data_IF_424638254354
#
_entry.id   IF_424638254354
#
_cell.length_a   1.000
_cell.length_b   1.000
_cell.length_c   1.000
_cell.angle_alpha   90.00
_cell.angle_beta   90.00
_cell.angle_gamma   90.00
#
_symmetry.space_group_name_H-M   'P 1'
#
loop_
_entity.id
_entity.type
_entity.pdbx_description
1 polymer ?
#
# COMPACT_ATOMS: atom_id res chain seq x y z
N UNK A 1 24.43 1.95 29.17
CA UNK A 1 23.51 3.27 27.92
C UNK A 1 22.06 2.93 27.72
N UNK A 2 21.75 4.14 28.22
CA UNK A 2 20.16 4.22 28.67
C UNK A 2 19.07 5.07 27.45
N UNK A 3 18.55 4.62 26.03
CA UNK A 3 18.36 5.11 25.29
C UNK A 3 16.77 5.51 25.71
N UNK A 4 16.24 6.62 25.70
CA UNK A 4 14.78 6.63 25.90
C UNK A 4 14.00 6.28 24.78
N UNK A 5 13.38 5.33 25.20
CA UNK A 5 12.27 4.77 24.24
C UNK A 5 11.33 5.53 24.02
N UNK A 6 10.81 6.38 25.03
CA UNK A 6 9.82 7.01 24.86
C UNK A 6 9.38 8.32 23.52
N UNK A 7 11.36 8.73 24.00
CA UNK A 7 11.27 10.25 22.97
C UNK A 7 11.69 10.06 21.88
N UNK A 8 12.01 8.66 21.44
CA UNK A 8 12.16 8.19 20.15
C UNK A 8 10.86 8.22 19.60
N UNK A 9 9.68 7.47 20.37
CA UNK A 9 8.62 7.19 19.95
C UNK A 9 7.60 8.07 19.94
N UNK A 10 7.86 9.05 20.64
CA UNK A 10 6.82 10.43 20.24
C UNK A 10 7.80 11.20 19.01
N UNK A 11 8.84 10.88 19.06
CA UNK A 11 9.72 11.63 17.89
C UNK A 11 9.09 11.36 16.49
N UNK A 12 8.96 9.74 16.45
CA UNK A 12 8.56 9.40 15.27
C UNK A 12 6.90 9.78 14.60
N UNK A 13 5.70 8.94 15.63
CA UNK A 13 4.90 9.44 15.40
C UNK A 13 4.29 11.27 15.21
N UNK A 14 5.53 12.06 16.04
CA UNK A 14 5.81 13.45 15.45
C UNK A 14 5.36 14.00 13.83
N UNK A 15 7.03 13.28 13.36
CA UNK A 15 7.16 13.11 12.14
C UNK A 15 5.82 12.72 11.38
N UNK A 16 5.87 11.44 11.61
CA UNK A 16 4.79 10.65 10.67
C UNK A 16 3.12 11.71 10.55
N UNK A 17 3.27 12.28 11.82
CA UNK A 17 1.47 12.77 11.87
C UNK A 17 1.79 14.19 10.72
N UNK A 18 2.89 14.92 11.21
CA UNK A 18 3.29 16.26 10.31
C UNK A 18 3.09 15.94 8.81
N UNK A 19 3.93 14.30 8.29
CA UNK A 19 3.90 14.11 6.83
C UNK A 19 2.40 13.84 6.24
N UNK A 20 1.98 12.96 7.33
CA UNK A 20 0.30 12.73 7.21
C UNK A 20 -0.32 14.10 7.18
N UNK A 21 -0.13 14.63 7.83
CA UNK A 21 -0.88 16.45 7.74
C UNK A 21 -1.13 17.12 6.25
N UNK A 22 0.33 16.89 5.54
CA UNK A 22 0.67 17.36 4.44
C UNK A 22 -0.03 16.70 3.48
N UNK A 23 0.32 15.53 3.43
CA UNK A 23 -0.40 14.40 2.35
C UNK A 23 -1.72 14.96 2.52
N UNK A 24 -2.40 15.04 3.84
CA UNK A 24 -4.29 15.26 4.28
C UNK A 24 -4.46 16.52 3.27
N UNK A 25 -3.63 17.50 3.42
CA UNK A 25 -3.55 18.64 2.44
C UNK A 25 -3.80 18.54 1.08
N UNK A 26 -3.10 17.86 0.48
CA UNK A 26 -2.61 17.72 -1.13
C UNK A 26 -4.06 16.81 -1.41
N UNK A 27 -4.48 15.61 -0.56
CA UNK A 27 -5.82 14.86 -0.67
C UNK A 27 -6.91 15.90 -0.75
N UNK A 28 -6.92 16.82 0.53
CA UNK A 28 -8.57 17.72 0.49
C UNK A 28 -8.85 18.54 -1.02
N UNK A 29 -7.24 19.10 -1.43
CA UNK A 29 -7.20 20.53 -2.91
C UNK A 29 -8.10 19.31 -3.57
N UNK A 30 -7.57 18.76 -3.78
CA UNK A 30 -8.34 17.89 -4.72
C UNK A 30 -9.62 17.49 -4.81
N UNK A 31 -10.77 17.30 -3.59
CA UNK A 31 -11.61 17.09 -3.23
C UNK A 31 -13.03 19.05 -3.07
N UNK A 32 -13.76 18.70 -3.70
CA UNK A 32 -14.17 20.03 -3.58
C UNK A 32 -15.01 20.06 -2.84
N UNK A 33 -15.69 19.16 -1.15
CA UNK A 33 -16.17 19.31 0.04
C UNK A 33 -15.39 18.26 0.61
N UNK A 34 -15.35 18.39 2.01
CA UNK A 34 -14.68 17.24 3.08
C UNK A 34 -16.02 16.80 3.92
N UNK A 35 -16.33 15.47 4.09
CA UNK A 35 -17.23 14.73 4.87
C UNK A 35 -16.59 13.93 5.60
N UNK A 36 -16.61 13.35 6.53
CA UNK A 36 -16.09 12.53 7.70
C UNK A 36 -16.25 11.11 6.63
N UNK A 37 -17.15 11.00 5.84
CA UNK A 37 -17.32 9.47 5.00
C UNK A 37 -16.06 9.22 4.21
N UNK A 38 -15.39 10.34 3.67
CA UNK A 38 -14.04 10.37 2.70
C UNK A 38 -12.81 10.27 3.84
N UNK A 39 -12.98 9.88 4.82
CA UNK A 39 -11.84 9.20 6.15
C UNK A 39 -12.61 7.35 6.73
N UNK A 40 -12.96 6.74 6.04
CA UNK A 40 -13.27 5.57 6.79
C UNK A 40 -11.92 4.93 7.14
N UNK A 41 -12.27 3.93 8.26
CA UNK A 41 -11.16 2.97 9.07
C UNK A 41 -10.44 1.91 8.38
N UNK A 42 -11.03 1.81 6.90
CA UNK A 42 -10.63 0.66 6.16
C UNK A 42 -9.21 1.40 5.52
N UNK A 43 -9.04 2.87 5.38
CA UNK A 43 -7.79 3.35 4.69
C UNK A 43 -6.46 3.18 5.87
N UNK A 44 -6.73 3.17 6.77
CA UNK A 44 -5.56 2.77 8.00
C UNK A 44 -5.57 1.52 7.59
N UNK A 45 -5.98 0.49 7.32
CA UNK A 45 -5.85 -1.26 7.20
C UNK A 45 -5.06 -1.59 5.78
N UNK A 46 -5.24 -0.59 4.85
CA UNK A 46 -4.84 -0.46 3.55
C UNK A 46 -3.57 0.25 3.45
N UNK A 47 -3.31 1.21 4.64
CA UNK A 47 -1.83 1.08 4.45
C UNK A 47 -0.83 0.92 5.33
N UNK A 48 -1.55 -0.33 6.11
CA UNK A 48 -0.86 -0.87 6.66
C UNK A 48 -0.74 -2.40 5.57
N UNK A 49 -1.32 -2.50 5.17
CA UNK A 49 -1.46 -3.87 3.58
C UNK A 49 -0.20 -3.06 2.54
N UNK A 50 -0.29 -2.25 2.21
CA UNK A 50 0.77 -1.65 1.57
C UNK A 50 2.33 -1.42 2.18
N UNK A 51 2.20 -1.57 3.20
CA UNK A 51 3.74 -1.55 4.25
C UNK A 51 3.94 -2.60 4.33
N UNK A 52 3.30 -3.66 4.60
CA UNK A 52 3.39 -5.00 4.88
C UNK A 52 3.70 -5.61 3.29
N UNK A 53 2.93 -5.51 2.19
CA UNK A 53 3.88 -5.93 0.32
C UNK A 53 5.08 -5.37 0.72
N UNK A 54 5.13 -4.06 1.03
CA UNK A 54 6.39 -3.12 0.32
C UNK A 54 7.88 -3.41 1.04
N UNK A 55 7.30 -3.97 2.62
CA UNK A 55 8.52 -5.02 3.63
C UNK A 55 8.72 -3.89 4.82
N UNK A 56 8.47 -4.38 5.59
CA UNK A 56 8.51 -3.99 7.24
C UNK A 56 9.87 -3.10 7.47
N UNK A 57 10.11 -2.00 8.25
CA UNK A 57 11.60 -1.62 8.10
C UNK A 57 12.18 -0.83 7.12
N UNK A 58 11.87 -1.26 6.00
CA UNK A 58 12.29 -0.43 4.54
C UNK A 58 11.56 0.92 3.92
N UNK A 59 12.41 2.32 3.74
CA UNK A 59 11.14 2.98 3.24
C UNK A 59 11.65 2.64 1.62
N UNK A 60 12.51 2.22 0.97
CA UNK A 60 12.26 1.92 0.11
C UNK A 60 11.17 1.13 -0.72
N UNK A 61 10.78 -0.02 0.22
CA UNK A 61 9.69 -1.15 0.29
C UNK A 61 8.59 -0.11 0.26
N UNK A 62 8.37 0.62 1.20
CA UNK A 62 7.06 0.79 1.08
C UNK A 62 6.54 2.06 0.03
N UNK A 63 7.80 2.57 -0.46
CA UNK A 63 7.47 3.32 -2.10
C UNK A 63 7.11 2.35 -3.27
N UNK A 64 7.80 1.11 -2.91
CA UNK A 64 7.67 0.18 -3.79
C UNK A 64 6.24 -0.25 -3.73
N UNK A 65 5.87 -0.48 -2.62
CA UNK A 65 4.62 -1.34 -2.01
C UNK A 65 3.61 -0.54 -2.81
N UNK A 66 3.66 0.79 -2.04
CA UNK A 66 2.63 2.12 -2.69
C UNK A 66 2.23 2.14 -4.03
N UNK A 67 3.24 2.10 -5.24
CA UNK A 67 3.46 2.24 -6.39
C UNK A 67 2.90 0.82 -6.95
N UNK A 68 3.20 -0.24 -6.30
CA UNK A 68 2.51 -1.87 -6.72
C UNK A 68 0.95 -1.32 -6.41
N UNK A 69 0.59 -1.69 -5.20
CA UNK A 69 -0.41 -1.55 -4.47
C UNK A 69 -1.55 -0.20 -6.14
N UNK A 70 -1.08 0.88 -5.76
CA UNK A 70 -1.83 1.48 -6.79
C UNK A 70 -2.23 1.00 -7.98
N UNK A 71 -0.88 0.01 -9.00
CA UNK A 71 -1.36 -0.04 -9.96
C UNK A 71 -2.29 -1.52 -9.83
N UNK A 72 -1.94 -2.08 -8.78
CA UNK A 72 -3.22 -3.62 -8.60
C UNK A 72 -4.21 -2.91 -8.92
N UNK A 73 -4.56 -1.55 -8.23
CA UNK A 73 -5.91 -1.64 -7.67
C UNK A 73 -6.28 -0.80 -9.12
N UNK A 74 -5.72 -0.48 -9.93
CA UNK A 74 -6.11 0.40 -11.20
C UNK A 74 -6.04 -0.55 -12.22
N UNK A 75 -5.36 -1.76 -12.21
CA UNK A 75 -6.10 -2.80 -13.02
C UNK A 75 -7.20 -3.43 -12.67
N UNK A 76 -7.64 -3.95 -11.39
CA UNK A 76 -8.66 -4.32 -11.50
C UNK A 76 -9.74 -3.67 -11.77
N UNK A 77 -9.77 -2.41 -11.77
CA UNK A 77 -10.78 -1.27 -11.91
C UNK A 77 -11.06 -1.22 -13.65
N UNK A 78 -9.80 -1.23 -14.19
CA UNK A 78 -10.26 -1.29 -15.66
C UNK A 78 -11.09 -2.49 -15.99
N UNK A 79 -10.39 -3.91 -15.38
CA UNK A 79 -10.95 -4.93 -15.48
C UNK A 79 -11.97 -5.28 -15.35
N UNK A 80 -12.41 -4.73 -13.78
CA UNK A 80 -13.68 -4.73 -13.81
C UNK A 80 -15.04 -3.83 -15.18
N UNK A 81 -14.30 -2.48 -15.20
CA UNK A 81 -15.37 -1.47 -16.55
C UNK A 81 -15.64 -2.09 -17.63
N UNK A 82 -14.29 -2.84 -17.89
CA UNK A 82 -14.42 -4.24 -19.19
C UNK A 82 -15.50 -4.70 -18.83
N UNK A 83 -15.95 -4.96 -18.15
CA UNK A 83 -17.08 -6.11 -18.01
C UNK A 83 -18.38 -5.43 -17.77
N UNK A 84 -18.79 -4.44 -17.02
CA UNK A 84 -19.98 -3.57 -17.09
C UNK A 84 -20.18 -3.59 -18.53
N UNK A 85 -19.99 -3.26 -19.30
CA UNK A 85 -20.63 -3.17 -20.54
C UNK A 85 -21.81 -4.01 -20.81
N UNK A 86 -21.86 -5.19 -20.01
CA UNK A 86 -22.48 -6.43 -20.49
C UNK A 86 -23.89 -6.22 -19.75
N UNK A 87 -25.35 -6.91 -19.97
CA UNK A 87 -26.88 -6.39 -19.19
C UNK A 87 -26.71 -7.06 -17.88
N UNK A 88 -25.46 -7.64 -16.97
CA UNK A 88 -25.24 -7.90 -16.02
C UNK A 88 -24.67 -6.89 -15.07
N UNK A 89 -24.06 -5.93 -15.51
CA UNK A 89 -23.30 -4.88 -15.40
C UNK A 89 -23.60 -4.03 -13.81
N UNK A 90 -24.96 -3.57 -13.65
CA UNK A 90 -25.74 -2.60 -13.13
C UNK A 90 -25.26 -3.31 -11.32
N UNK A 91 -25.69 -4.64 -11.10
CA UNK A 91 -25.64 -5.92 -10.22
C UNK A 91 -24.47 -6.09 -9.38
N UNK A 92 -23.69 -6.24 -10.48
CA UNK A 92 -21.91 -6.43 -10.49
C UNK A 92 -21.16 -4.97 -10.06
N UNK A 93 -22.14 -4.00 -9.97
CA UNK A 93 -21.26 -2.76 -9.41
C UNK A 93 -21.14 -2.72 -8.29
N UNK A 94 -22.59 -2.93 -7.16
CA UNK A 94 -22.61 -2.59 -6.11
C UNK A 94 -21.64 -3.82 -5.46
N UNK A 95 -22.03 -5.09 -5.82
CA UNK A 95 -21.39 -6.27 -5.43
C UNK A 95 -19.66 -5.83 -5.69
N UNK A 96 -18.67 -5.42 -6.55
CA UNK A 96 -17.89 -5.00 -6.67
C UNK A 96 -16.67 -4.27 -5.76
N UNK A 97 -17.72 -3.15 -5.29
CA UNK A 97 -17.22 -2.34 -4.28
C UNK A 97 -16.64 -3.57 -2.73
N UNK A 98 -17.46 -4.12 -2.66
CA UNK A 98 -17.34 -5.59 -1.55
C UNK A 98 -15.68 -6.71 -2.44
N UNK A 99 -15.86 -7.04 -3.62
CA UNK A 99 -15.23 -7.62 -4.22
C UNK A 99 -13.77 -7.03 -4.37
N UNK A 100 -13.71 -5.92 -4.42
CA UNK A 100 -12.61 -5.11 -4.61
C UNK A 100 -11.76 -5.25 -2.91
N UNK A 101 -12.85 -4.61 -2.08
CA UNK A 101 -12.13 -5.25 -0.60
C UNK A 101 -11.38 -6.47 -0.22
N UNK A 102 -12.36 -7.65 -0.43
CA UNK A 102 -12.08 -9.20 -0.19
C UNK A 102 -10.70 -9.64 -1.46
N UNK A 103 -10.87 -8.58 -2.59
CA UNK A 103 -9.44 -9.24 -3.59
C UNK A 103 -7.91 -8.56 -2.72
N UNK A 104 -8.40 -6.99 -1.99
CA UNK A 104 -7.45 -6.35 -1.68
C UNK A 104 -6.83 -7.32 -0.02
N UNK A 105 -7.68 -7.95 0.68
CA UNK A 105 -7.37 -8.76 1.40
C UNK A 105 -6.56 -9.80 1.36
N UNK A 106 -7.10 -10.74 -0.20
CA UNK A 106 -6.50 -11.76 -0.63
C UNK A 106 -5.22 -11.75 -1.47
N UNK A 107 -5.28 -10.62 -1.90
CA UNK A 107 -3.56 -10.05 -2.46
C UNK A 107 -3.15 -10.20 -1.33
N UNK A 108 -3.38 -9.51 0.10
CA UNK A 108 -2.19 -9.12 1.40
C UNK A 108 -1.96 -10.69 1.60
N UNK A 109 -3.15 -11.17 1.97
CA UNK A 109 -2.40 -12.77 2.49
C UNK A 109 -1.49 -13.78 0.94
N UNK A 110 -2.00 -13.73 0.07
CA UNK A 110 -1.11 -14.16 -1.02
C UNK A 110 0.29 -14.13 -0.83
N UNK A 111 0.44 -12.88 -1.43
CA UNK A 111 1.64 -11.73 -0.63
C UNK A 111 2.27 -12.07 0.36
N UNK A 112 1.89 -12.00 1.43
CA UNK A 112 2.31 -12.32 2.85
C UNK A 112 3.14 -14.24 3.02
N UNK A 113 2.75 -14.78 2.07
CA UNK A 113 2.47 -16.24 2.23
C UNK A 113 3.64 -16.40 1.03
N UNK A 114 3.72 -15.86 -0.11
CA UNK A 114 4.62 -15.51 -1.12
C UNK A 114 5.93 -14.95 -0.32
N UNK A 115 6.18 -13.96 -0.04
CA UNK A 115 7.14 -12.86 -0.10
C UNK A 115 6.92 -12.45 1.69
N UNK A 116 7.61 -13.36 2.47
CA UNK A 116 7.42 -12.95 3.85
C UNK A 116 8.18 -11.24 4.38
N UNK A 117 9.38 -11.09 3.46
CA UNK A 117 10.28 -10.47 3.60
C UNK A 117 10.00 -9.04 3.09
N UNK A 118 8.81 -9.19 2.14
CA UNK A 118 8.01 -8.06 1.41
C UNK A 118 9.22 -7.24 -0.41
N UNK A 119 8.94 -6.70 -0.77
CA UNK A 119 9.25 -6.10 -2.25
C UNK A 119 10.66 -6.05 -1.98
N UNK A 120 11.33 -5.19 -1.02
CA UNK A 120 12.21 -4.34 -0.75
C UNK A 120 13.29 -5.30 -0.39
N UNK A 121 13.35 -6.73 -0.09
CA UNK A 121 14.14 -7.68 0.56
C UNK A 121 14.90 -8.17 -1.09
N UNK A 122 13.81 -8.41 -1.93
CA UNK A 122 13.75 -8.95 -3.33
C UNK A 122 14.75 -7.95 -4.14
N UNK A 123 14.28 -6.64 -4.18
CA UNK A 123 15.19 -5.42 -4.84
C UNK A 123 16.54 -5.44 -3.71
N UNK A 124 17.24 -5.77 -2.86
CA UNK A 124 18.07 -6.24 -2.28
C UNK A 124 19.29 -7.16 -2.59
N UNK A 125 18.08 -8.37 -2.72
CA UNK A 125 18.54 -9.33 -3.57
C UNK A 125 19.27 -9.33 -4.89
N UNK A 126 18.50 -8.80 -5.81
CA UNK A 126 18.78 -8.38 -6.82
C UNK A 126 20.02 -7.46 -7.29
N UNK A 127 19.92 -6.48 -6.36
CA UNK A 127 20.76 -5.34 -6.17
C UNK A 127 22.13 -6.15 -6.09
N UNK A 128 22.27 -6.82 -4.86
CA UNK A 128 23.51 -7.15 -4.85
C UNK A 128 23.81 -8.55 -5.54
N UNK A 129 23.47 -9.39 -6.10
CA UNK A 129 23.23 -10.01 -7.34
C UNK A 129 24.15 -9.54 -8.70
N UNK A 130 23.38 -8.36 -8.70
CA UNK A 130 24.18 -7.54 -9.82
C UNK A 130 25.24 -6.48 -9.78
N UNK A 131 25.70 -6.79 -8.14
CA UNK A 131 26.69 -5.93 -7.74
C UNK A 131 28.01 -6.92 -7.85
N UNK A 132 27.61 -8.12 -7.31
CA UNK A 132 28.66 -9.40 -7.32
C UNK A 132 28.81 -9.56 -9.35
N UNK A 133 28.17 -9.28 -9.51
CA UNK A 133 28.45 -10.10 -10.86
C UNK A 133 29.64 -9.29 -12.11
N UNK A 134 30.97 -9.76 -11.83
CA UNK A 134 31.18 -10.86 -12.79
C UNK A 134 31.83 -11.97 -11.67
N UNK A 135 32.33 -11.47 -10.29
CA UNK A 135 33.33 -11.78 -9.18
C UNK A 135 32.35 -12.72 -8.54
N UNK A 136 31.84 -13.76 -8.93
CA UNK A 136 31.49 -15.15 -8.11
C UNK A 136 32.43 -16.09 -7.92
N UNK A 137 32.91 -15.60 -6.33
CA UNK A 137 33.78 -16.81 -5.71
C UNK A 137 32.90 -17.27 -4.18
#
# INVERSE_FOLDING_TARGET
>A
MGINVIKYKFSAFFVAGFIGGIAGAFWISNLAAISPEHFPWFWSLWLVGVILIGGVGSIHGTIFGSIFMVVVMEVLQLTVMGFVDTSWGERLFTDFLFLKEAAFGLAICVFMIFEPKGLAYRWWQMKNYFNLWPFSY
#
